data_IF_621118969377
#
_entry.id   IF_621118969377
#
_cell.length_a   1.000
_cell.length_b   1.000
_cell.length_c   1.000
_cell.angle_alpha   90.00
_cell.angle_beta   90.00
_cell.angle_gamma   90.00
#
_symmetry.space_group_name_H-M   'P 1'
#
loop_
_entity.id
_entity.type
_entity.pdbx_description
1 polymer ?
#
# COMPACT_ATOMS: atom_id res chain seq x y z
N UNK A 1 -12.16 14.66 26.92
CA UNK A 1 -11.35 13.54 26.32
C UNK A 1 -11.23 14.27 24.94
N UNK A 2 -10.22 14.28 24.75
CA UNK A 2 -9.76 14.72 23.21
C UNK A 2 -10.25 13.79 22.02
N UNK A 3 -10.88 14.11 21.13
CA UNK A 3 -11.26 13.11 20.11
C UNK A 3 -10.54 13.14 19.29
N UNK A 4 -9.72 12.11 19.20
CA UNK A 4 -8.22 11.85 18.57
C UNK A 4 -9.03 11.17 17.18
N UNK A 5 -8.71 12.14 15.97
CA UNK A 5 -9.31 11.65 14.44
C UNK A 5 -8.90 10.29 14.78
N UNK A 6 -9.95 9.11 13.68
CA UNK A 6 -9.21 8.06 13.21
C UNK A 6 -9.41 7.79 11.72
N UNK A 7 -8.82 7.31 11.02
CA UNK A 7 -9.45 6.56 10.19
C UNK A 7 -10.86 7.10 9.10
N UNK A 8 -11.72 6.78 10.13
CA UNK A 8 -13.17 6.89 9.49
C UNK A 8 -13.61 8.72 9.90
N UNK A 9 -12.82 9.13 11.08
CA UNK A 9 -14.07 10.56 10.92
C UNK A 9 -12.42 11.48 10.80
N UNK A 10 -11.56 11.00 10.55
CA UNK A 10 -10.30 12.59 9.89
C UNK A 10 -10.69 12.87 8.50
N UNK A 11 -10.67 14.37 8.37
CA UNK A 11 -11.56 14.93 7.41
C UNK A 11 -10.04 15.01 6.36
N UNK A 12 -10.75 15.05 5.18
CA UNK A 12 -9.58 14.80 3.98
C UNK A 12 -9.73 16.15 3.63
N UNK A 13 -8.08 16.36 3.47
CA UNK A 13 -7.46 17.67 3.94
C UNK A 13 -6.77 18.19 2.20
N UNK A 14 -6.44 18.86 1.61
CA UNK A 14 -5.67 19.12 0.47
C UNK A 14 -4.60 20.37 0.57
N UNK A 15 -3.76 19.59 -0.34
CA UNK A 15 -2.43 20.29 -0.39
C UNK A 15 -1.77 20.74 -2.09
N UNK A 16 -2.02 21.66 -2.04
CA UNK A 16 -1.43 22.45 -3.43
C UNK A 16 -0.09 22.49 -4.00
N UNK A 17 0.66 21.96 -4.98
CA UNK A 17 2.13 21.90 -5.52
C UNK A 17 2.41 21.95 -6.62
N UNK A 18 2.66 23.35 -6.92
CA UNK A 18 2.64 23.82 -8.33
C UNK A 18 1.39 23.33 -9.26
N UNK A 19 0.15 23.44 -8.87
CA UNK A 19 -0.98 23.69 -9.06
C UNK A 19 -1.66 22.49 -9.31
N UNK A 20 -0.95 21.31 -9.12
CA UNK A 20 -1.13 20.00 -8.38
C UNK A 20 -1.94 19.76 -6.54
N UNK A 21 -3.05 19.69 -6.79
CA UNK A 21 -3.23 19.58 -5.56
C UNK A 21 -3.83 18.00 -5.21
N UNK A 22 -3.68 17.64 -4.10
CA UNK A 22 -3.24 16.14 -3.96
C UNK A 22 -4.24 16.11 -2.18
N UNK A 23 -5.17 15.25 -2.76
CA UNK A 23 -5.65 15.22 -1.14
C UNK A 23 -5.23 13.97 -0.47
N UNK A 24 -5.15 13.93 0.82
CA UNK A 24 -4.91 13.58 2.04
C UNK A 24 -5.78 12.76 3.49
N UNK A 25 -4.88 12.13 4.08
CA UNK A 25 -5.64 12.22 5.45
C UNK A 25 -4.66 11.72 6.29
N UNK A 26 -4.79 12.28 7.48
CA UNK A 26 -3.69 12.78 8.73
C UNK A 26 -4.60 12.76 10.12
N UNK A 27 -3.87 11.69 11.07
CA UNK A 27 -4.33 11.15 12.45
C UNK A 27 -3.74 10.15 13.02
N UNK A 28 -4.20 10.33 14.41
CA UNK A 28 -3.24 9.66 15.29
C UNK A 28 -2.30 10.84 15.86
N UNK A 29 -1.25 10.22 16.87
CA UNK A 29 -0.59 11.54 17.89
C UNK A 29 0.71 10.65 18.42
N UNK A 30 1.68 11.52 18.52
CA UNK A 30 2.98 10.62 19.11
C UNK A 30 4.46 11.26 18.84
N UNK A 31 5.54 10.86 19.41
CA UNK A 31 6.40 10.98 18.91
C UNK A 31 7.26 10.25 17.77
N UNK A 32 6.83 8.98 17.06
CA UNK A 32 7.07 8.66 16.36
C UNK A 32 7.07 9.19 15.29
N UNK A 33 8.27 8.99 14.30
CA UNK A 33 7.83 9.11 13.02
C UNK A 33 6.55 9.35 12.33
N UNK A 34 6.26 10.35 11.11
CA UNK A 34 4.73 10.31 10.88
C UNK A 34 5.35 8.56 9.94
N UNK A 35 4.15 8.08 9.40
CA UNK A 35 3.86 6.80 8.90
C UNK A 35 2.94 7.50 7.34
N UNK A 36 4.05 7.15 6.37
CA UNK A 36 3.42 7.80 4.97
C UNK A 36 2.78 6.39 4.14
N UNK A 37 1.68 5.82 4.68
CA UNK A 37 0.90 5.40 3.59
C UNK A 37 0.49 5.31 2.11
N UNK A 38 1.01 4.36 1.19
CA UNK A 38 0.48 4.50 0.01
C UNK A 38 -0.15 3.33 -0.51
N UNK A 39 -1.10 3.66 -1.79
CA UNK A 39 -2.44 2.50 -1.56
C UNK A 39 -2.01 1.13 -2.94
N UNK A 40 -2.99 0.84 -3.13
CA UNK A 40 -2.99 -0.72 -4.06
C UNK A 40 -3.79 -0.12 -5.82
N UNK A 41 -3.76 -0.86 -6.39
CA UNK A 41 -3.85 -0.48 -7.69
C UNK A 41 -5.82 0.37 -7.79
N UNK A 42 -6.35 0.82 -8.22
CA UNK A 42 -7.71 2.07 -8.24
C UNK A 42 -7.69 2.29 -7.16
N UNK A 43 -6.94 2.09 -5.78
CA UNK A 43 -7.13 2.06 -4.63
C UNK A 43 -7.04 3.94 -4.20
N UNK A 44 -8.15 4.30 -3.36
CA UNK A 44 -8.79 5.68 -2.96
C UNK A 44 -8.53 5.85 -1.49
N UNK A 45 -8.13 6.84 -0.84
CA UNK A 45 -7.98 7.06 0.88
C UNK A 45 -9.04 6.14 1.42
N UNK A 46 -10.39 5.62 0.92
CA UNK A 46 -11.32 5.32 1.92
C UNK A 46 -11.43 3.52 1.56
N UNK A 47 -10.19 2.86 0.80
CA UNK A 47 -9.70 1.95 0.84
C UNK A 47 -8.74 1.20 1.91
N UNK A 48 -8.37 1.63 2.17
CA UNK A 48 -7.69 1.94 3.83
C UNK A 48 -8.30 1.36 5.23
N UNK A 49 -7.65 0.37 5.70
CA UNK A 49 -8.93 -0.54 6.41
C UNK A 49 -7.95 0.40 8.08
N UNK A 50 -9.86 0.83 8.76
CA UNK A 50 -9.09 0.97 9.76
C UNK A 50 -9.14 -0.02 10.74
N UNK A 51 -8.87 -1.14 10.58
CA UNK A 51 -8.49 -2.14 11.65
C UNK A 51 -7.03 -2.03 11.75
N UNK A 52 -6.26 -1.49 10.51
CA UNK A 52 -4.87 -1.65 10.22
C UNK A 52 -4.15 -0.02 10.56
N UNK A 53 -5.18 0.92 9.76
CA UNK A 53 -4.30 2.38 10.23
C UNK A 53 -4.92 2.94 11.55
N UNK A 54 -5.89 2.59 12.04
CA UNK A 54 -6.02 3.10 13.44
C UNK A 54 -4.93 2.49 14.83
N UNK A 55 -4.55 1.16 14.64
CA UNK A 55 -3.62 0.64 15.79
C UNK A 55 -2.39 1.51 15.44
N UNK A 56 -2.12 1.50 13.99
CA UNK A 56 -0.36 1.88 13.94
C UNK A 56 -0.66 3.45 14.19
N UNK A 57 -1.42 4.29 14.39
CA UNK A 57 -1.77 5.60 15.02
C UNK A 57 -1.69 5.73 16.22
N UNK A 58 -1.68 4.78 16.88
CA UNK A 58 -1.32 4.92 18.15
C UNK A 58 0.20 5.40 18.44
N UNK A 59 1.02 6.17 18.64
CA UNK A 59 1.74 6.33 18.89
C UNK A 59 2.91 7.04 17.71
N UNK A 60 1.88 7.30 16.59
CA UNK A 60 2.64 8.40 15.56
C UNK A 60 1.51 9.02 14.81
N UNK A 61 1.76 9.87 14.05
CA UNK A 61 1.06 10.32 12.70
C UNK A 61 0.91 9.55 11.74
N UNK A 62 -0.38 8.84 11.11
CA UNK A 62 -0.55 8.73 9.90
C UNK A 62 -0.80 9.28 8.93
N UNK A 63 -0.43 9.07 7.86
CA UNK A 63 -0.69 10.30 6.52
C UNK A 63 -1.42 9.37 5.23
N UNK A 64 -2.48 9.16 4.80
CA UNK A 64 -2.52 8.09 3.38
C UNK A 64 -2.86 9.53 2.91
N UNK A 65 -2.03 8.83 1.83
CA UNK A 65 -1.80 9.86 0.75
C UNK A 65 -2.67 9.09 -0.07
N UNK A 66 -3.35 10.33 -1.56
CA UNK A 66 -3.82 9.35 -2.47
C UNK A 66 -3.41 10.49 -3.61
N UNK A 67 -2.55 9.62 -4.54
CA UNK A 67 -1.93 9.84 -5.91
C UNK A 67 -2.54 10.83 -6.59
N UNK A 68 -2.21 11.48 -7.46
CA UNK A 68 -2.33 12.29 -8.77
C UNK A 68 -3.20 11.66 -9.34
N UNK A 69 -4.71 12.09 -9.81
CA UNK A 69 -5.62 11.89 -10.83
C UNK A 69 -6.46 10.52 -10.05
N UNK A 70 -5.99 10.38 -9.10
CA UNK A 70 -7.21 9.73 -7.97
C UNK A 70 -7.73 10.06 -7.29
N UNK A 71 -9.22 9.82 -6.53
CA UNK A 71 -9.92 10.16 -5.97
C UNK A 71 -10.53 11.63 -6.42
N UNK A 72 -9.48 12.83 -4.72
CA UNK A 72 -10.24 13.97 -5.47
C UNK A 72 -9.06 14.61 -5.41
N UNK A 73 -7.44 14.01 -5.64
CA UNK A 73 -6.38 14.88 -5.91
C UNK A 73 -6.37 14.88 -7.83
N UNK A 74 -6.22 15.95 -7.96
CA UNK A 74 -6.50 16.39 -9.23
C UNK A 74 -5.42 15.81 -10.36
N UNK A 75 -5.14 16.37 -11.67
CA UNK A 75 -4.16 15.71 -12.59
C UNK A 75 -4.39 14.72 -13.11
N UNK A 76 -3.70 14.07 -13.84
CA UNK A 76 -3.61 12.77 -14.31
C UNK A 76 -2.94 11.54 -13.61
N UNK A 77 -2.73 10.06 -13.46
CA UNK A 77 -2.55 9.10 -12.92
C UNK A 77 -1.14 9.11 -13.75
N UNK A 78 -0.17 9.12 -13.19
CA UNK A 78 1.03 8.62 -14.13
C UNK A 78 0.92 7.28 -14.81
N UNK A 79 2.06 7.10 -15.84
CA UNK A 79 1.83 5.83 -16.13
C UNK A 79 3.25 4.86 -16.19
N UNK A 80 3.70 5.35 -14.88
CA UNK A 80 4.89 4.83 -14.89
C UNK A 80 5.19 4.77 -13.12
N UNK A 81 5.64 3.78 -12.37
CA UNK A 81 6.10 3.66 -10.83
C UNK A 81 7.26 5.16 -10.81
N UNK A 82 7.53 5.56 -11.46
CA UNK A 82 8.55 6.45 -11.04
C UNK A 82 7.56 8.40 -11.50
N UNK A 83 7.07 8.30 -12.20
CA UNK A 83 6.02 9.49 -12.34
C UNK A 83 5.04 9.28 -11.02
N UNK A 84 4.59 8.47 -9.92
CA UNK A 84 3.82 8.28 -9.17
C UNK A 84 5.26 8.76 -7.92
N UNK A 85 6.08 8.32 -7.59
CA UNK A 85 6.78 8.42 -6.38
C UNK A 85 7.17 10.35 -7.20
N UNK A 86 7.52 10.63 -8.01
CA UNK A 86 7.59 11.71 -7.89
C UNK A 86 6.80 12.98 -7.34
N UNK A 87 5.43 12.26 -7.66
CA UNK A 87 4.03 13.16 -7.15
C UNK A 87 4.60 13.02 -5.76
N UNK A 88 4.42 11.87 -5.24
CA UNK A 88 4.33 11.31 -3.80
C UNK A 88 4.99 11.99 -3.07
N UNK A 89 6.64 12.29 -3.61
CA UNK A 89 8.01 12.84 -3.08
C UNK A 89 7.56 14.76 -3.24
N UNK A 90 7.24 14.75 -4.11
CA UNK A 90 6.49 16.41 -4.15
C UNK A 90 5.19 16.76 -2.86
N UNK A 91 4.96 15.71 -2.53
CA UNK A 91 3.92 15.88 -1.69
C UNK A 91 4.21 15.72 -0.20
N UNK A 92 5.48 14.46 -0.10
CA UNK A 92 6.26 14.89 1.27
C UNK A 92 6.80 16.68 1.49
N UNK A 93 7.53 16.92 0.59
CA UNK A 93 8.39 17.67 0.53
C UNK A 93 7.48 19.00 0.70
N UNK A 94 6.39 19.52 0.33
CA UNK A 94 5.20 20.57 0.59
C UNK A 94 4.73 20.00 1.81
N UNK A 95 4.33 18.91 2.78
CA UNK A 95 4.27 18.64 3.88
C UNK A 95 5.42 18.84 4.90
N UNK A 96 6.55 19.37 4.37
CA UNK A 96 7.82 19.64 5.12
C UNK A 96 8.39 18.77 5.97
N UNK A 97 7.76 17.09 5.27
CA UNK A 97 8.45 16.57 6.16
C UNK A 97 9.72 15.68 5.06
N UNK A 98 10.90 15.68 6.12
CA UNK A 98 12.20 15.33 6.38
C UNK A 98 12.73 14.05 6.58
N UNK A 99 11.68 13.52 7.50
CA UNK A 99 11.93 12.08 7.44
C UNK A 99 10.65 11.68 8.19
N UNK A 100 10.57 10.25 7.76
CA UNK A 100 9.05 9.48 7.84
C UNK A 100 9.64 7.77 7.96
N UNK A 101 8.20 6.81 8.02
CA UNK A 101 8.61 5.64 7.68
C UNK A 101 7.43 5.08 6.73
N UNK A 102 7.40 4.39 5.94
CA UNK A 102 6.48 4.23 4.88
C UNK A 102 6.36 2.72 5.04
N UNK A 103 4.47 2.55 4.07
CA UNK A 103 3.96 1.62 3.95
C UNK A 103 3.51 1.78 2.74
N UNK A 104 3.81 0.35 2.12
CA UNK A 104 3.52 0.34 0.60
C UNK A 104 2.50 -1.00 0.51
N UNK A 105 1.31 -0.48 0.20
CA UNK A 105 0.65 -2.31 -0.54
C UNK A 105 0.42 -1.95 -1.89
N UNK A 106 0.85 -2.93 -2.25
CA UNK A 106 0.30 -3.52 -4.03
C UNK A 106 1.66 -2.50 -4.82
N UNK A 107 0.61 -1.66 -5.68
CA UNK A 107 1.32 -0.68 -6.20
C UNK A 107 1.71 0.34 -5.64
N UNK A 108 1.39 0.73 -4.22
CA UNK A 108 2.00 1.59 -3.40
C UNK A 108 3.67 0.76 -2.85
N UNK A 109 3.73 -0.50 -2.79
CA UNK A 109 5.32 -1.29 -2.55
C UNK A 109 6.17 -0.70 -3.64
N UNK A 110 5.80 -1.06 -4.91
CA UNK A 110 6.30 -0.22 -5.53
C UNK A 110 6.76 1.15 -5.64
N UNK A 111 5.80 1.94 -5.66
CA UNK A 111 6.06 3.12 -5.90
C UNK A 111 7.00 4.24 -4.07
N UNK A 112 6.80 2.59 -3.00
CA UNK A 112 7.77 3.00 -1.71
C UNK A 112 8.71 2.33 -2.35
N UNK A 113 9.40 1.69 -2.88
CA UNK A 113 10.49 1.03 -3.20
C UNK A 113 11.20 2.13 -4.06
N UNK A 114 10.91 2.96 -5.33
CA UNK A 114 11.13 3.97 -5.92
C UNK A 114 12.01 4.93 -5.38
N UNK A 115 10.59 5.69 -4.21
CA UNK A 115 10.99 6.89 -3.63
C UNK A 115 11.80 6.91 -2.48
N UNK A 116 12.13 5.79 -2.12
CA UNK A 116 13.50 5.12 -1.27
C UNK A 116 14.54 5.43 -2.07
N UNK A 117 14.94 4.60 -3.20
CA UNK A 117 15.91 5.19 -4.65
C UNK A 117 15.93 6.10 -4.97
N UNK A 118 15.21 7.05 -4.60
CA UNK A 118 15.20 8.82 -5.36
C UNK A 118 15.94 9.42 -4.04
N UNK A 119 15.32 8.89 -2.78
CA UNK A 119 15.46 10.19 -1.66
C UNK A 119 15.70 8.92 -0.35
N UNK A 120 16.74 8.18 -0.36
CA UNK A 120 16.81 7.33 0.70
C UNK A 120 17.13 7.74 2.31
N UNK A 121 17.36 9.60 2.62
CA UNK A 121 17.45 9.93 3.42
C UNK A 121 16.44 10.03 4.10
N UNK A 122 15.51 10.16 3.44
CA UNK A 122 13.67 10.80 3.56
C UNK A 122 13.35 9.30 4.63
N UNK A 123 13.40 8.19 4.36
CA UNK A 123 13.00 6.85 4.82
C UNK A 123 13.58 6.37 5.56
N UNK A 124 13.36 6.31 7.13
CA UNK A 124 13.61 5.58 8.23
C UNK A 124 13.44 3.60 8.19
N UNK A 125 12.32 3.34 7.89
CA UNK A 125 12.12 2.18 7.90
C UNK A 125 10.66 1.68 6.88
N UNK A 126 10.66 0.65 6.29
CA UNK A 126 9.78 0.68 5.14
C UNK A 126 9.04 -0.74 5.11
N UNK A 127 7.90 -0.51 4.93
CA UNK A 127 6.86 -2.23 5.09
C UNK A 127 6.49 -2.19 3.99
N UNK A 128 7.03 -3.52 2.87
CA UNK A 128 6.29 -3.78 1.67
C UNK A 128 4.92 -4.94 1.74
N UNK A 129 4.24 -4.93 1.27
CA UNK A 129 2.99 -5.74 1.49
C UNK A 129 2.20 -5.54 0.14
N UNK A 130 2.34 -7.16 -0.49
CA UNK A 130 1.82 -7.81 -1.48
C UNK A 130 2.18 -7.18 -2.74
N UNK A 131 3.76 -6.93 -2.89
CA UNK A 131 3.99 -5.95 -3.98
C UNK A 131 5.52 -6.92 -4.51
N UNK A 132 6.04 -6.33 -5.60
CA UNK A 132 7.13 -6.72 -6.27
C UNK A 132 8.20 -6.13 -6.59
N UNK A 133 9.51 -6.20 -6.85
CA UNK A 133 10.49 -5.96 -7.00
C UNK A 133 10.44 -5.43 -8.49
N UNK A 134 11.07 -4.34 -9.40
CA UNK A 134 11.34 -4.20 -10.56
C UNK A 134 11.77 -5.05 -11.29
N UNK A 135 11.20 -5.75 -12.57
CA UNK A 135 11.99 -6.49 -12.65
C UNK A 135 11.49 -8.00 -12.32
N UNK A 136 10.16 -7.51 -11.59
CA UNK A 136 8.96 -8.86 -10.81
C UNK A 136 8.18 -9.96 -11.99
N UNK A 137 7.64 -10.61 -11.76
CA UNK A 137 6.69 -11.37 -12.98
C UNK A 137 5.34 -11.60 -12.24
N UNK A 138 4.93 -11.75 -13.24
CA UNK A 138 3.02 -12.26 -12.85
C UNK A 138 2.73 -11.31 -12.36
N UNK A 139 2.97 -9.53 -12.31
CA UNK A 139 2.27 -8.66 -11.73
C UNK A 139 0.91 -8.37 -12.18
N UNK A 140 -0.10 -8.45 -11.51
CA UNK A 140 -1.53 -7.92 -12.13
C UNK A 140 -2.00 -8.46 -13.61
N UNK A 141 -1.44 -9.91 -14.03
CA UNK A 141 -2.48 -10.58 -14.72
C UNK A 141 -3.85 -10.93 -14.52
N UNK A 142 -4.53 -9.59 -14.70
CA UNK A 142 -5.85 -10.23 -14.61
C UNK A 142 -6.55 -11.01 -15.17
N UNK A 143 -5.77 -11.25 -16.57
CA UNK A 143 -6.80 -12.10 -17.72
C UNK A 143 -6.61 -13.73 -17.18
N UNK A 144 -5.98 -14.19 -16.12
CA UNK A 144 -5.92 -15.18 -15.50
C UNK A 144 -6.89 -15.53 -14.94
N UNK A 145 -7.61 -17.17 -15.13
CA UNK A 145 -8.58 -17.60 -15.42
C UNK A 145 -9.34 -17.44 -13.94
N UNK A 146 -8.32 -17.71 -12.89
CA UNK A 146 -8.89 -17.49 -11.48
C UNK A 146 -9.28 -15.82 -10.92
N UNK A 147 -8.78 -15.20 -11.76
CA UNK A 147 -8.95 -13.57 -11.22
C UNK A 147 -10.53 -12.99 -12.65
N UNK A 148 -9.91 -13.80 -13.48
CA UNK A 148 -10.61 -13.02 -15.19
C UNK A 148 -12.60 -12.95 -14.37
N UNK A 149 -12.45 -14.81 -13.92
CA UNK A 149 -13.85 -15.10 -13.34
C UNK A 149 -14.12 -13.88 -13.08
N UNK A 150 -14.30 -13.83 -11.73
CA UNK A 150 -14.65 -12.39 -10.72
C UNK A 150 -15.05 -11.21 -11.33
N UNK A 151 -13.84 -10.53 -12.21
CA UNK A 151 -14.03 -9.38 -12.98
C UNK A 151 -14.97 -9.53 -13.74
N UNK A 152 -15.09 -9.98 -14.66
CA UNK A 152 -16.20 -10.18 -15.51
C UNK A 152 -17.45 -10.68 -15.24
N UNK A 153 -17.88 -10.90 -13.83
CA UNK A 153 -18.90 -11.09 -13.19
C UNK A 153 -19.45 -9.68 -12.88
N UNK A 154 -21.04 -9.41 -13.49
CA UNK A 154 -21.93 -8.63 -13.51
C UNK A 154 -22.75 -8.30 -12.43
N UNK A 155 -22.57 -9.47 -11.73
CA UNK A 155 -22.74 -9.39 -10.11
C UNK A 155 -22.12 -9.16 -9.09
N UNK A 156 -20.91 -8.81 -9.26
CA UNK A 156 -20.28 -8.29 -8.52
C UNK A 156 -19.63 -6.88 -8.89
N UNK A 157 -19.75 -6.44 -7.92
CA UNK A 157 -19.87 -5.20 -8.37
C UNK A 157 -18.54 -3.76 -7.00
N UNK A 158 -17.80 -2.78 -7.03
CA UNK A 158 -17.37 -2.37 -5.90
C UNK A 158 -16.65 -3.30 -4.89
N UNK A 159 -17.04 -3.33 -4.16
CA UNK A 159 -15.99 -4.20 -2.85
C UNK A 159 -16.45 -5.14 -2.75
N UNK A 160 -17.50 -6.30 -3.64
CA UNK A 160 -17.54 -7.33 -4.07
C UNK A 160 -16.44 -7.85 -4.62
N UNK A 161 -16.03 -7.15 -5.65
CA UNK A 161 -15.08 -7.90 -6.32
C UNK A 161 -13.48 -8.12 -5.37
N UNK A 162 -13.26 -6.88 -5.16
CA UNK A 162 -12.59 -6.90 -4.02
C UNK A 162 -12.02 -7.79 -2.89
N UNK A 163 -13.41 -8.75 -2.47
CA UNK A 163 -13.53 -9.30 -1.36
C UNK A 163 -12.47 -10.26 -2.23
N UNK A 164 -13.20 -10.80 -3.35
CA UNK A 164 -12.88 -12.06 -3.99
C UNK A 164 -11.36 -12.00 -4.57
N UNK A 165 -11.37 -10.79 -4.85
CA UNK A 165 -9.57 -11.02 -5.09
C UNK A 165 -8.56 -10.58 -4.31
N UNK A 166 -8.81 -9.93 -3.19
CA UNK A 166 -7.88 -9.78 -2.17
C UNK A 166 -7.71 -11.54 -1.24
N UNK A 167 -8.99 -11.86 -1.53
CA UNK A 167 -9.02 -13.01 -0.15
C UNK A 167 -8.90 -14.13 -0.52
N UNK A 168 -8.17 -15.10 -0.28
CA UNK A 168 -8.12 -16.89 -0.30
C UNK A 168 -9.75 -17.01 -0.63
N UNK A 169 -10.32 -18.27 -1.85
CA UNK A 169 -11.31 -19.18 -1.93
C UNK A 169 -11.64 -19.84 -1.01
N UNK A 170 -11.18 -19.88 0.51
CA UNK A 170 -11.62 -20.54 1.77
C UNK A 170 -12.53 -19.39 2.43
N UNK A 171 -12.99 -20.34 3.22
CA UNK A 171 -14.46 -19.96 3.48
C UNK A 171 -14.48 -18.89 4.97
N UNK A 172 -12.82 -19.83 5.78
CA UNK A 172 -12.16 -18.25 6.74
C UNK A 172 -11.54 -17.20 6.45
N UNK A 173 -10.83 -17.06 5.13
CA UNK A 173 -10.35 -16.03 4.19
C UNK A 173 -11.50 -14.92 3.59
N UNK A 174 -12.89 -15.88 3.70
CA UNK A 174 -13.94 -14.93 2.74
C UNK A 174 -14.61 -14.22 4.00
N UNK A 175 -14.73 -14.78 5.07
CA UNK A 175 -15.80 -14.19 6.28
C UNK A 175 -14.49 -13.05 6.67
N UNK A 176 -13.17 -12.90 6.60
CA UNK A 176 -12.50 -12.23 6.90
C UNK A 176 -12.65 -11.06 5.67
N UNK A 177 -12.63 -10.96 4.40
CA UNK A 177 -13.00 -10.41 3.09
C UNK A 177 -14.38 -10.06 3.59
N UNK A 178 -15.31 -10.31 4.21
CA UNK A 178 -16.99 -9.81 4.19
C UNK A 178 -16.46 -8.29 5.32
N UNK A 179 -16.23 -9.52 7.04
CA UNK A 179 -15.47 -8.16 7.78
C UNK A 179 -14.29 -7.30 7.83
N UNK A 180 -13.97 -7.19 6.06
CA UNK A 180 -12.87 -6.07 5.65
C UNK A 180 -14.09 -4.94 5.19
N UNK A 181 -15.25 -5.55 4.13
CA UNK A 181 -15.55 -4.79 3.52
C UNK A 181 -17.10 -3.67 4.78
N UNK A 182 -17.45 -4.62 5.74
CA UNK A 182 -18.14 -4.08 6.57
C UNK A 182 -16.90 -2.89 7.39
N UNK A 183 -15.75 -3.13 7.60
CA UNK A 183 -14.84 -2.10 7.88
C UNK A 183 -14.65 -0.59 7.02
N UNK A 184 -14.51 -0.81 5.88
CA UNK A 184 -14.24 0.06 4.78
C UNK A 184 -15.84 0.72 4.50
N UNK A 185 -16.86 0.36 5.42
CA UNK A 185 -18.26 0.78 4.78
C UNK A 185 -18.21 1.94 6.20
N UNK A 186 -17.76 1.21 7.19
CA UNK A 186 -17.58 2.22 8.68
C UNK A 186 -18.15 4.07 8.10
N UNK A 187 -16.67 4.59 7.32
CA UNK A 187 -16.72 5.75 7.17
C UNK A 187 -18.39 6.00 6.10
N UNK A 188 -18.92 7.33 6.41
CA UNK A 188 -20.33 7.19 5.67
C UNK A 188 -20.36 8.87 5.05
N UNK A 189 -19.32 9.78 5.52
CA UNK A 189 -19.20 10.83 5.08
C UNK A 189 -17.97 11.23 4.42
N UNK A 190 -17.93 12.28 3.27
CA UNK A 190 -16.19 12.70 3.32
C UNK A 190 -15.51 11.65 2.38
N UNK A 191 -16.35 10.89 1.71
CA UNK A 191 -16.02 9.77 0.83
C UNK A 191 -15.21 10.17 -0.80
N UNK A 192 -13.96 9.54 -0.57
CA UNK A 192 -13.70 9.71 -2.22
C UNK A 192 -14.57 8.95 -3.27
N UNK A 193 -14.62 9.91 -4.64
CA UNK A 193 -15.03 8.79 -5.55
C UNK A 193 -14.24 7.32 -6.22
N UNK A 194 -15.13 7.17 -6.89
CA UNK A 194 -14.68 5.57 -7.32
C UNK A 194 -13.71 5.73 -8.35
N UNK A 195 -12.32 4.92 -8.22
CA UNK A 195 -11.70 4.78 -9.78
C UNK A 195 -12.29 4.75 -11.01
N UNK A 196 -11.92 5.56 -11.96
CA UNK A 196 -12.69 5.13 -13.45
C UNK A 196 -11.41 4.35 -14.17
N UNK A 197 -11.96 3.97 -15.30
CA UNK A 197 -11.40 2.94 -16.20
C UNK A 197 -10.04 3.76 -17.22
N UNK A 198 -10.01 5.28 -17.27
CA UNK A 198 -8.33 5.69 -17.10
C UNK A 198 -7.40 5.37 -16.02
N UNK A 199 -8.01 5.55 -14.98
CA UNK A 199 -6.95 5.18 -13.81
C UNK A 199 -6.27 3.90 -13.95
N UNK A 200 -7.31 2.85 -14.02
CA UNK A 200 -6.69 1.28 -14.21
C UNK A 200 -6.49 1.37 -14.88
N UNK A 201 -6.61 1.97 -16.17
CA UNK A 201 -5.58 1.83 -17.52
C UNK A 201 -4.01 2.58 -17.13
N UNK A 202 -4.13 3.74 -16.80
CA UNK A 202 -2.66 3.99 -16.64
C UNK A 202 -1.68 3.31 -15.47
N UNK A 203 -2.26 2.88 -14.56
CA UNK A 203 -1.84 1.78 -13.05
C UNK A 203 -1.65 0.44 -13.96
N UNK A 204 -2.21 -0.18 -15.03
CA UNK A 204 -1.95 -1.09 -15.61
C UNK A 204 -0.47 -0.40 -16.48
N UNK A 205 -0.68 0.01 -17.08
CA UNK A 205 0.82 0.77 -17.92
C UNK A 205 1.95 0.89 -17.22
N UNK A 206 1.78 1.18 -15.68
CA UNK A 206 2.65 1.26 -14.67
C UNK A 206 3.32 -0.10 -14.05
N UNK A 207 2.07 -1.12 -13.77
CA UNK A 207 2.91 -2.25 -13.91
C UNK A 207 3.96 -2.87 -14.92
N UNK A 208 3.44 -2.79 -16.54
CA UNK A 208 4.12 -2.87 -17.33
C UNK A 208 5.74 -2.42 -17.53
N UNK A 209 5.56 -1.42 -17.32
CA UNK A 209 6.51 -0.65 -16.66
C UNK A 209 7.42 -1.21 -15.78
N UNK A 210 6.96 -1.66 -14.43
CA UNK A 210 7.78 -2.25 -13.49
C UNK A 210 8.54 -3.54 -13.81
N UNK A 211 7.48 -4.47 -14.43
CA UNK A 211 8.32 -5.97 -15.08
C UNK A 211 9.37 -5.71 -15.56
N UNK A 212 9.78 -4.53 -16.24
CA UNK A 212 11.12 -4.10 -17.56
C UNK A 212 12.22 -3.40 -16.33
N UNK A 213 12.84 -4.16 -16.76
CA UNK A 213 14.48 -3.82 -16.11
C UNK A 213 16.11 -3.69 -16.99
N UNK A 214 16.84 -3.45 -17.12
CA UNK A 214 17.80 -3.20 -18.12
C UNK A 214 18.77 -3.44 -16.78
N UNK A 215 19.68 -4.40 -17.13
CA UNK A 215 21.35 -4.53 -16.62
C UNK A 215 20.80 -6.15 -15.44
N UNK A 216 21.58 -5.71 -14.43
CA UNK A 216 21.40 -6.68 -13.54
C UNK A 216 20.13 -6.88 -12.77
N UNK A 217 19.06 -8.11 -12.88
CA UNK A 217 17.56 -8.00 -12.60
C UNK A 217 17.83 -7.81 -10.92
N UNK A 218 17.34 -7.19 -10.43
CA UNK A 218 16.98 -6.66 -8.57
C UNK A 218 17.99 -6.04 -8.25
N UNK A 219 19.34 -5.30 -9.09
CA UNK A 219 20.18 -4.90 -8.76
C UNK A 219 20.12 -3.45 -7.63
N UNK A 220 18.98 -2.71 -8.23
CA UNK A 220 18.22 -1.87 -7.66
C UNK A 220 18.27 -1.99 -6.38
N UNK A 221 17.45 -3.15 -5.89
CA UNK A 221 17.44 -3.51 -3.94
C UNK A 221 18.70 -3.37 -3.21
N UNK A 222 19.68 -4.01 -3.96
CA UNK A 222 20.43 -4.07 -3.13
C UNK A 222 21.27 -1.82 -2.69
N UNK A 223 20.46 -1.05 -3.09
CA UNK A 223 21.18 -0.07 -3.17
C UNK A 223 19.77 0.50 -1.74
N UNK A 224 18.41 -0.08 -1.58
CA UNK A 224 17.73 0.11 -0.20
C UNK A 224 18.14 -0.13 0.96
N UNK A 225 18.80 0.33 1.36
CA UNK A 225 19.80 0.04 2.92
C UNK A 225 18.75 -0.04 4.03
N UNK A 226 17.69 0.84 4.11
CA UNK A 226 16.52 0.95 5.54
C UNK A 226 16.19 -0.73 5.64
N UNK A 227 16.18 -0.80 6.96
CA UNK A 227 15.12 -1.75 7.57
C UNK A 227 13.52 -2.10 6.64
N UNK A 228 13.69 -3.24 6.12
CA UNK A 228 12.03 -3.35 5.41
C UNK A 228 11.78 -5.29 5.62
N UNK A 229 10.39 -4.55 6.48
CA UNK A 229 9.56 -5.94 6.40
C UNK A 229 9.25 -5.90 5.24
N UNK A 230 9.21 -7.39 4.57
CA UNK A 230 8.56 -7.25 3.87
C UNK A 230 7.09 -8.56 4.01
N UNK A 231 5.74 -8.41 3.60
CA UNK A 231 4.51 -9.41 3.78
C UNK A 231 4.07 -9.69 2.92
N UNK A 232 3.32 -10.81 2.89
CA UNK A 232 2.58 -11.58 1.51
C UNK A 232 1.39 -12.69 2.08
N UNK A 233 0.64 -12.63 1.32
CA UNK A 233 -0.15 -13.82 1.35
C UNK A 233 0.46 -15.30 0.83
N UNK A 234 0.31 -16.36 0.84
CA UNK A 234 0.80 -17.60 0.60
C UNK A 234 -0.06 -18.13 -0.62
N UNK A 235 -1.46 -16.89 -1.11
CA UNK A 235 -2.05 -17.30 -1.87
C UNK A 235 -2.27 -16.46 -3.12
N UNK A 236 -1.52 -15.54 -2.63
CA UNK A 236 -1.18 -13.62 -3.87
C UNK A 236 -1.77 -14.29 -4.84
N UNK A 237 -2.68 -14.01 -5.77
CA UNK A 237 -2.97 -14.27 -7.45
C UNK A 237 -2.76 -12.97 -8.22
N UNK A 238 -2.27 -11.87 -7.19
CA UNK A 238 -2.13 -10.75 -8.07
C UNK A 238 -1.06 -10.56 -8.43
N UNK A 239 0.06 -10.36 -7.17
CA UNK A 239 0.89 -10.37 -6.68
C UNK A 239 1.68 -11.74 -6.43
N UNK A 240 2.01 -12.32 -7.21
CA UNK A 240 2.67 -14.33 -6.55
C UNK A 240 3.72 -13.99 -5.22
N UNK A 241 3.32 -14.69 -3.76
CA UNK A 241 4.36 -14.48 -3.12
C UNK A 241 5.76 -14.76 -3.86
N UNK A 242 6.42 -15.33 -5.06
CA UNK A 242 7.50 -15.45 -5.63
C UNK A 242 8.03 -14.19 -5.25
N UNK A 243 7.53 -12.89 -5.56
CA UNK A 243 7.94 -11.68 -5.86
C UNK A 243 8.44 -11.05 -4.65
N UNK A 244 7.70 -11.62 -3.35
CA UNK A 244 8.12 -11.11 -1.96
C UNK A 244 9.66 -12.17 -1.32
N UNK A 245 9.86 -13.50 -2.13
CA UNK A 245 10.87 -14.21 -1.44
C UNK A 245 12.14 -13.49 -2.22
N UNK A 246 11.63 -12.63 -3.64
CA UNK A 246 12.84 -12.15 -4.61
C UNK A 246 13.31 -10.56 -3.88
N UNK A 247 12.47 -9.93 -3.28
CA UNK A 247 12.64 -8.86 -2.31
C UNK A 247 13.38 -9.54 -1.16
N UNK A 248 12.65 -10.17 -0.28
CA UNK A 248 13.64 -10.28 1.30
C UNK A 248 15.57 -11.11 0.57
N UNK A 249 15.32 -11.65 -0.55
CA UNK A 249 17.00 -12.32 -0.87
C UNK A 249 17.66 -11.34 -1.78
N UNK A 250 17.07 -10.37 -2.28
CA UNK A 250 17.88 -9.25 -2.60
C UNK A 250 17.63 -7.82 -1.82
N UNK A 251 16.91 -7.80 -0.91
CA UNK A 251 17.15 -6.36 0.27
C UNK A 251 17.91 -6.46 1.24
N UNK A 252 19.04 -5.93 1.63
CA UNK A 252 20.64 -6.17 1.95
C UNK A 252 19.98 -6.29 3.51
N UNK A 253 18.64 -5.85 3.98
CA UNK A 253 18.43 -5.69 5.59
C UNK A 253 16.84 -5.96 5.45
N UNK A 254 16.76 -7.00 5.55
CA UNK A 254 15.59 -7.44 5.16
C UNK A 254 14.92 -8.82 6.08
N UNK A 255 13.02 -8.74 6.43
CA UNK A 255 12.96 -10.08 6.75
C UNK A 255 11.41 -9.82 6.19
N UNK A 256 11.04 -11.38 5.81
CA UNK A 256 10.13 -11.60 5.05
C UNK A 256 8.80 -12.26 5.62
N UNK A 257 7.91 -12.14 6.33
CA UNK A 257 6.39 -12.76 6.79
C UNK A 257 5.53 -13.20 5.72
N UNK A 258 5.67 -13.96 5.84
CA UNK A 258 3.98 -15.36 4.91
C UNK A 258 3.40 -15.50 5.34
N UNK A 259 1.46 -15.02 5.29
CA UNK A 259 0.63 -15.32 5.78
C UNK A 259 0.17 -16.76 5.28
N UNK A 260 -0.30 -17.69 6.27
CA UNK A 260 -1.30 -18.69 5.59
C UNK A 260 -2.74 -18.54 5.02
N UNK A 261 -3.24 -19.06 3.94
CA UNK A 261 -4.76 -18.75 3.67
C UNK A 261 -5.07 -17.84 3.56
N UNK A 262 -4.41 -17.02 2.49
CA UNK A 262 -4.63 -15.04 2.57
C UNK A 262 -3.88 -15.15 1.18
N UNK A 263 -4.78 -14.39 0.66
CA UNK A 263 -4.79 -14.07 -0.53
C UNK A 263 -4.17 -12.48 -0.71
N UNK A 264 -4.02 -11.65 -1.78
CA UNK A 264 -3.39 -10.13 -1.59
C UNK A 264 -3.73 -9.19 -0.61
N UNK A 265 -4.58 -9.44 0.24
CA UNK A 265 -5.08 -8.92 1.25
C UNK A 265 -5.07 -9.20 2.62
N UNK A 266 -3.93 -9.87 2.84
CA UNK A 266 -2.52 -10.31 3.35
C UNK A 266 -3.03 -9.72 4.98
N UNK A 267 -2.66 -8.37 4.84
CA UNK A 267 -2.38 -7.45 6.15
C UNK A 267 -3.85 -6.99 6.43
N UNK A 268 -4.96 -7.25 5.90
CA UNK A 268 -6.46 -7.20 6.09
C UNK A 268 -6.67 -8.12 7.25
N UNK A 269 -6.53 -9.26 6.17
CA UNK A 269 -7.17 -10.42 7.04
C UNK A 269 -6.49 -11.08 8.29
N UNK A 270 -4.92 -10.51 8.21
CA UNK A 270 -4.26 -10.96 9.69
C UNK A 270 -4.37 -9.18 10.48
N UNK A 271 -5.12 -8.18 10.23
CA UNK A 271 -4.97 -7.48 10.44
C UNK A 271 -4.17 -7.47 12.05
N UNK A 272 -4.98 -7.90 13.59
CA UNK A 272 -3.73 -7.37 14.49
C UNK A 272 -2.66 -8.20 14.57
N UNK A 273 -2.29 -9.30 13.55
CA UNK A 273 -1.15 -10.09 13.81
C UNK A 273 -0.38 -8.98 13.21
N UNK A 274 -0.83 -8.48 11.90
CA UNK A 274 0.10 -7.25 11.03
C UNK A 274 0.47 -6.00 12.06
N UNK A 275 -0.33 -5.52 12.49
CA UNK A 275 -0.31 -4.06 13.53
C UNK A 275 0.64 -4.32 15.03
N UNK A 276 0.48 -5.28 15.22
CA UNK A 276 1.20 -5.63 16.38
C UNK A 276 2.81 -5.87 15.51
N UNK A 277 3.34 -6.99 14.71
CA UNK A 277 4.34 -6.70 14.12
C UNK A 277 4.96 -5.36 13.42
N UNK A 278 4.12 -4.68 13.02
CA UNK A 278 4.38 -3.36 11.83
C UNK A 278 4.59 -1.96 13.42
N UNK A 279 3.87 -2.30 14.16
CA UNK A 279 4.13 -1.39 15.53
C UNK A 279 5.47 -1.61 15.99
N UNK A 280 5.71 -3.02 16.27
CA UNK A 280 7.18 -3.28 16.56
C UNK A 280 8.16 -3.43 15.98
N UNK A 281 7.88 -3.39 14.71
CA UNK A 281 8.94 -2.99 13.84
C UNK A 281 9.19 -1.71 13.60
N UNK A 282 8.13 -0.53 13.99
CA UNK A 282 8.82 0.37 14.06
C UNK A 282 9.27 1.28 14.89
N UNK A 283 8.69 0.66 16.29
CA UNK A 283 9.12 1.40 17.84
C UNK A 283 10.71 0.66 18.26
N UNK A 284 10.97 -0.84 17.89
CA UNK A 284 11.58 -1.03 18.44
C UNK A 284 13.13 -0.84 17.97
N UNK A 285 14.41 -0.48 18.85
CA UNK A 285 15.26 0.36 18.84
C UNK A 285 16.05 -1.23 17.61
N UNK A 286 16.06 -2.37 17.59
CA UNK A 286 16.67 -3.62 16.91
C UNK A 286 15.36 -3.87 15.82
N UNK A 287 14.90 -3.50 14.46
CA UNK A 287 13.80 -3.56 13.61
C UNK A 287 13.98 -5.24 13.42
N UNK A 288 14.77 -5.95 13.85
CA UNK A 288 14.27 -7.52 13.30
C UNK A 288 14.52 -8.33 15.13
N UNK A 289 14.58 -7.52 16.10
CA UNK A 289 14.69 -8.39 17.41
C UNK A 289 13.41 -9.44 17.21
N UNK A 290 13.48 -10.58 18.30
CA UNK A 290 12.49 -11.69 17.96
C UNK A 290 11.32 -10.86 18.98
N UNK A 291 10.13 -11.12 18.47
CA UNK A 291 8.64 -10.43 18.99
C UNK A 291 8.67 -11.23 19.90
#
# INVERSE_FOLDING_TARGET
MSNTASNVTAPTQFLEVKKQKYAFRRFGKGSGLPLLCLQHFTGTLDNWDPAVTDPLAEGREVILFESAGIGRSSGKVPTTVAGMAAHATAFLDALGLTACDVLGFSLGGMVAQQMVLDRPSVFRRIILVGTAPRGGEDIMHLEKPSLAKYLSDPKLQGYAVLQKIFFAPTESSQAAGAAFIDRLTQRKDDREPISGPDVAQAQMAAFRDWEQYSGERFASLKSIRQPTLVINGVHDEMIPVRNSYWLAENLPNSVLLVYPDSGHGSLFQFHESFTRQASGFFTSDSPFAPF
#
